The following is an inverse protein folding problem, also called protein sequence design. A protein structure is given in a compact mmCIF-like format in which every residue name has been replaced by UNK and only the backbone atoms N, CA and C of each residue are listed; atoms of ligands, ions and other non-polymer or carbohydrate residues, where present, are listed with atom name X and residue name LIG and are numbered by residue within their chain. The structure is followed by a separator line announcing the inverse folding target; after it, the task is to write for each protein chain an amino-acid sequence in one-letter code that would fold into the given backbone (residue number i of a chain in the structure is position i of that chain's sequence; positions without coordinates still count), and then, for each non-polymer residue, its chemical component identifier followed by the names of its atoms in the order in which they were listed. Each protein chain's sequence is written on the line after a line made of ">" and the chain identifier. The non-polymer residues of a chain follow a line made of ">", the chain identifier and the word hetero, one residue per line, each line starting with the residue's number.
data_IF_274392410851
#
_entry.id   IF_274392410851
#
_cell.length_a   1.000
_cell.length_b   1.000
_cell.length_c   1.000
_cell.angle_alpha   90.00
_cell.angle_beta   90.00
_cell.angle_gamma   90.00
#
_symmetry.space_group_name_H-M   'P 1'
#
loop_
_entity.id
_entity.type
_entity.pdbx_description
1 polymer ?
#
# COMPACT_ATOMS: atom_id res chain seq x y z
N UNK A 1 -9.36 5.83 0.69
CA UNK A 1 -9.10 4.54 1.25
C UNK A 1 -7.45 4.32 1.51
N UNK A 2 -6.90 4.22 1.98
CA UNK A 2 -5.51 3.67 2.26
C UNK A 2 -4.29 4.66 1.34
N UNK A 3 -4.46 6.12 0.89
CA UNK A 3 -4.10 6.87 0.49
C UNK A 3 -2.65 7.08 1.84
N UNK A 4 -3.62 7.62 3.00
CA UNK A 4 -2.75 7.84 4.35
C UNK A 4 -1.57 6.65 4.53
N UNK A 5 -1.75 5.29 4.59
CA UNK A 5 -1.06 4.52 4.58
C UNK A 5 -0.14 4.50 3.49
N UNK A 6 -0.20 4.47 2.26
CA UNK A 6 0.75 4.56 0.96
C UNK A 6 1.81 6.11 0.89
N UNK A 7 1.17 6.75 1.36
CA UNK A 7 1.87 8.06 1.75
C UNK A 7 3.07 7.88 2.90
N UNK A 8 2.73 7.35 4.15
CA UNK A 8 3.88 7.19 4.76
C UNK A 8 4.23 5.93 4.42
N UNK A 9 4.81 4.80 3.80
CA UNK A 9 5.07 4.02 3.16
C UNK A 9 5.69 4.70 1.82
N UNK A 10 5.55 5.48 1.07
CA UNK A 10 6.32 6.33 0.10
C UNK A 10 7.27 7.41 0.85
N UNK A 11 7.00 8.08 1.75
CA UNK A 11 8.29 9.13 2.31
C UNK A 11 9.07 9.02 3.27
N UNK A 12 8.28 7.38 3.90
CA UNK A 12 9.47 6.51 4.56
C UNK A 12 10.38 5.82 3.97
N UNK A 13 10.00 5.09 2.79
CA UNK A 13 10.87 4.54 1.78
C UNK A 13 11.63 5.74 0.95
N UNK A 14 11.57 6.37 0.43
CA UNK A 14 11.81 8.03 -0.23
C UNK A 14 13.22 8.56 0.40
N UNK A 15 12.81 8.88 2.31
CA UNK A 15 14.01 9.20 2.84
C UNK A 15 14.89 8.12 3.43
N UNK A 16 14.18 6.72 3.14
CA UNK A 16 15.76 5.87 3.66
C UNK A 16 16.63 5.28 2.28
N UNK A 17 15.93 5.67 0.97
CA UNK A 17 16.64 5.78 -0.07
C UNK A 17 17.35 6.91 -0.54
N UNK A 18 17.17 8.31 0.10
CA UNK A 18 17.99 9.36 0.15
C UNK A 18 19.06 9.04 0.95
N UNK A 19 19.07 8.65 2.34
CA UNK A 19 20.14 8.17 3.20
C UNK A 19 20.78 7.35 2.53
N UNK A 20 20.42 6.02 2.08
CA UNK A 20 21.39 5.17 1.21
C UNK A 20 22.35 5.55 0.42
N UNK A 21 21.72 6.90 -0.36
CA UNK A 21 22.19 7.88 -1.94
C UNK A 21 23.43 8.45 -1.37
N UNK A 22 23.17 9.29 0.33
CA UNK A 22 23.90 9.75 0.52
C UNK A 22 25.24 9.00 1.41
N UNK A 23 24.87 8.13 2.03
CA UNK A 23 25.97 7.47 2.37
C UNK A 23 26.95 7.09 1.42
N UNK A 24 26.59 6.18 0.32
CA UNK A 24 27.28 6.00 -0.78
C UNK A 24 27.94 6.86 -1.58
N UNK A 25 27.81 8.21 -1.64
CA UNK A 25 28.28 9.18 -2.37
C UNK A 25 29.53 9.59 -1.37
N UNK A 26 29.30 10.04 0.18
CA UNK A 26 30.23 10.23 1.26
C UNK A 26 31.37 8.96 1.18
N UNK A 27 30.67 7.79 1.24
CA UNK A 27 31.86 6.73 0.98
C UNK A 27 32.42 7.04 -0.01
N UNK A 28 31.78 6.86 -1.53
CA UNK A 28 33.09 7.23 -2.85
C UNK A 28 33.81 8.92 -2.36
N UNK A 29 33.11 9.54 -1.52
CA UNK A 29 34.47 10.82 -1.71
C UNK A 29 35.31 10.63 -1.23
N UNK A 30 35.23 9.48 0.06
CA UNK A 30 36.32 9.60 1.12
C UNK A 30 37.20 8.57 0.60
N UNK A 31 36.48 7.38 -0.12
CA UNK A 31 37.77 6.76 -0.31
C UNK A 31 37.73 6.18 -2.01
N UNK A 32 37.31 6.99 -2.72
CA UNK A 32 37.80 7.32 -4.11
C UNK A 32 38.84 8.32 -4.53
N UNK A 33 40.02 8.34 -4.89
CA UNK A 33 40.93 9.11 -5.05
C UNK A 33 40.19 9.72 -6.16
N UNK A 34 39.41 10.71 -6.40
CA UNK A 34 38.48 11.84 -7.32
C UNK A 34 40.23 12.60 -7.94
N UNK A 35 40.34 12.37 -9.36
CA UNK A 35 41.49 12.33 -10.34
C UNK A 35 40.26 13.85 -10.83
N UNK A 36 40.89 15.10 -10.62
CA UNK A 36 40.26 16.26 -11.26
C UNK A 36 39.17 16.86 -10.60
N UNK A 37 38.58 16.75 -9.70
CA UNK A 37 37.44 17.16 -9.20
C UNK A 37 38.19 18.04 -8.05
N UNK A 38 37.29 19.51 -7.79
CA UNK A 38 37.99 20.47 -7.20
C UNK A 38 38.00 20.12 -5.72
N UNK A 39 39.21 19.68 -4.79
CA UNK A 39 39.28 19.36 -3.59
C UNK A 39 38.07 20.43 -2.83
N UNK A 40 37.31 19.33 -2.39
CA UNK A 40 36.40 20.29 -0.91
C UNK A 40 37.27 20.45 0.28
N UNK A 41 37.30 21.77 0.67
CA UNK A 41 38.03 22.48 1.59
C UNK A 41 37.30 21.85 2.92
N UNK A 42 37.63 20.58 3.19
CA UNK A 42 37.40 19.72 4.60
C UNK A 42 38.20 20.42 5.53
N UNK A 43 37.78 21.06 6.78
CA UNK A 43 38.86 21.46 7.71
C UNK A 43 39.61 20.18 8.19
N UNK A 44 40.91 20.11 8.46
CA UNK A 44 41.76 19.19 8.89
C UNK A 44 41.44 18.48 9.47
N UNK A 45 40.68 18.85 10.99
CA UNK A 45 40.80 17.98 11.77
C UNK A 45 38.98 17.14 11.78
N UNK A 46 38.10 18.02 10.86
CA UNK A 46 37.19 16.75 10.28
C UNK A 46 37.90 15.83 9.22
N UNK A 47 38.71 16.07 8.45
CA UNK A 47 39.15 15.33 8.06
C UNK A 47 39.96 14.00 8.14
N UNK A 48 40.42 14.28 9.27
CA UNK A 48 41.06 13.32 10.44
C UNK A 48 40.23 12.12 10.75
N UNK A 49 39.28 13.17 11.30
CA UNK A 49 38.09 12.39 12.07
C UNK A 49 37.48 11.19 11.04
N UNK A 50 37.60 11.37 9.76
CA UNK A 50 37.09 10.53 8.76
C UNK A 50 37.45 9.79 8.33
N UNK A 51 39.37 10.09 8.57
CA UNK A 51 40.36 9.13 8.26
C UNK A 51 40.54 7.97 9.45
N UNK A 52 40.46 8.75 10.69
CA UNK A 52 41.07 7.63 11.80
C UNK A 52 39.51 6.69 12.30
N UNK A 53 38.47 7.22 12.59
CA UNK A 53 37.21 7.29 13.04
C UNK A 53 36.47 6.22 12.24
N UNK A 54 36.04 6.10 11.34
CA UNK A 54 35.67 5.54 10.27
C UNK A 54 35.92 4.47 9.66
N UNK A 55 34.40 3.27 9.33
CA UNK A 55 34.82 2.14 8.92
C UNK A 55 35.67 2.15 7.53
N UNK A 56 36.42 0.99 7.22
CA UNK A 56 36.54 0.43 6.67
C UNK A 56 35.54 0.48 5.45
N UNK A 57 35.89 0.77 4.44
CA UNK A 57 34.88 0.91 3.37
C UNK A 57 33.86 -0.67 3.35
N UNK A 58 34.26 -1.67 3.41
CA UNK A 58 33.77 -2.48 3.52
C UNK A 58 32.59 -2.93 4.76
N UNK A 59 33.41 -2.74 6.03
CA UNK A 59 32.16 -2.53 7.17
C UNK A 59 31.61 -2.02 7.35
N UNK A 60 31.08 -0.79 6.78
CA UNK A 60 30.46 0.50 5.93
C UNK A 60 29.22 -0.10 5.61
N UNK A 61 29.33 -0.38 4.10
CA UNK A 61 29.03 -1.02 2.87
C UNK A 61 28.16 -2.17 4.05
N UNK A 62 28.57 -3.19 4.67
CA UNK A 62 28.04 -3.70 5.29
C UNK A 62 27.16 -3.28 6.67
N UNK A 63 27.36 -2.71 7.63
CA UNK A 63 26.05 -2.08 8.13
C UNK A 63 25.09 -1.20 7.22
N UNK A 64 25.66 -0.36 6.54
CA UNK A 64 24.42 0.42 5.41
C UNK A 64 23.54 -0.86 5.38
N UNK A 65 24.18 -2.00 4.44
CA UNK A 65 23.12 -2.87 3.83
C UNK A 65 22.31 -3.47 4.75
N UNK A 66 22.86 -4.15 5.92
CA UNK A 66 21.87 -4.26 6.92
C UNK A 66 20.74 -3.64 7.58
N UNK A 67 21.54 -2.41 8.00
CA UNK A 67 20.54 -1.33 7.98
C UNK A 67 19.13 -1.04 7.23
N UNK A 68 19.90 -1.14 6.15
CA UNK A 68 19.06 -0.64 5.05
C UNK A 68 17.80 -1.42 4.62
N UNK A 69 18.27 -2.75 4.36
CA UNK A 69 17.47 -4.10 4.21
C UNK A 69 16.51 -4.06 4.95
N UNK A 70 17.08 -4.10 6.22
CA UNK A 70 16.00 -4.75 7.75
C UNK A 70 14.84 -3.46 7.68
N UNK A 71 15.33 -2.03 7.48
CA UNK A 71 14.59 -1.22 7.63
C UNK A 71 13.38 -1.14 6.93
N UNK A 72 13.93 -1.22 5.34
CA UNK A 72 12.55 -1.06 4.15
C UNK A 72 12.21 -2.22 4.51
N UNK A 73 12.11 -3.44 4.80
CA UNK A 73 11.02 -4.89 4.82
C UNK A 73 10.41 -4.38 6.34
N UNK A 74 10.92 -3.98 7.15
CA UNK A 74 10.11 -3.45 8.41
C UNK A 74 9.33 -2.16 8.35
N UNK A 75 9.14 -1.14 7.13
CA UNK A 75 8.36 -0.08 6.50
C UNK A 75 7.16 -1.29 5.77
N UNK A 76 7.01 -2.18 4.84
CA UNK A 76 6.77 -2.85 3.91
C UNK A 76 6.11 -3.50 4.82
N UNK A 77 6.60 -4.55 6.03
CA UNK A 77 5.44 -5.20 6.59
C UNK A 77 4.52 -4.28 7.32
N UNK A 78 4.63 -3.34 8.10
CA UNK A 78 4.51 -2.04 8.70
C UNK A 78 3.38 -1.88 7.99
N UNK A 79 3.22 -1.35 6.68
CA UNK A 79 2.24 -1.18 5.48
C UNK A 79 0.86 -2.02 5.05
N UNK A 80 1.87 -3.52 4.97
CA UNK A 80 0.56 -4.59 5.07
C UNK A 80 -0.35 -4.97 6.45
N UNK A 81 0.37 -4.77 7.22
CA UNK A 81 -0.38 -4.72 8.45
C UNK A 81 -1.51 -3.41 8.55
N UNK A 82 -1.23 -2.58 7.99
CA UNK A 82 -1.91 -0.98 8.03
C UNK A 82 -3.11 -1.30 6.86
N UNK A 83 -2.44 -1.68 5.88
CA UNK A 83 -3.53 -2.35 4.84
C UNK A 83 -4.57 -3.06 5.30
N UNK A 84 -4.64 -3.85 6.19
CA UNK A 84 -5.41 -5.05 6.58
C UNK A 84 -6.29 -4.29 7.55
N UNK A 85 -5.58 -3.65 8.56
CA UNK A 85 -6.15 -2.69 9.68
C UNK A 85 -6.99 -1.55 8.98
N UNK A 86 -6.81 -1.22 8.18
CA UNK A 86 -7.56 -0.29 7.44
C UNK A 86 -8.97 -1.24 6.70
N UNK A 87 -8.62 -1.74 5.84
CA UNK A 87 -9.91 -2.40 4.79
C UNK A 87 -10.39 -3.18 6.38
N UNK A 88 -10.11 -3.87 7.02
CA UNK A 88 -11.18 -4.57 8.29
C UNK A 88 -12.07 -3.42 8.81
N UNK A 89 -11.87 -2.36 9.15
CA UNK A 89 -12.67 -0.81 9.97
C UNK A 89 -13.53 -0.50 8.76
N UNK A 90 -13.25 -0.97 7.43
CA UNK A 90 -14.30 -0.58 6.91
C UNK A 90 -15.39 -1.69 6.08
N UNK A 91 -14.76 -3.06 6.08
CA UNK A 91 -15.74 -4.21 6.27
C UNK A 91 -17.25 -4.12 7.54
N UNK A 92 -17.53 -3.09 8.59
CA UNK A 92 -18.79 -3.07 9.23
C UNK A 92 -19.75 -2.08 8.61
N UNK A 93 -19.04 -1.01 7.73
CA UNK A 93 -19.29 -0.56 6.70
C UNK A 93 -19.99 -0.53 5.86
N UNK A 94 -19.76 -1.92 4.95
CA UNK A 94 -20.00 -2.17 3.63
C UNK A 94 -21.21 -3.18 3.96
N UNK A 95 -20.84 -3.84 5.24
CA UNK A 95 -21.65 -5.38 5.72
C UNK A 95 -22.08 -4.69 7.00
N UNK A 96 -23.27 -4.04 7.17
CA UNK A 96 -23.68 -3.35 8.17
C UNK A 96 -24.47 -4.98 9.37
N UNK A 97 -24.11 -6.09 8.92
CA UNK A 97 -24.25 -6.78 9.48
C UNK A 97 -23.83 -8.26 9.45
N UNK A 98 -23.26 -8.50 10.97
CA UNK A 98 -21.79 -9.84 10.54
C UNK A 98 -22.18 -10.77 9.45
N UNK A 99 -23.33 -11.28 9.56
CA UNK A 99 -23.88 -12.38 9.27
C UNK A 99 -23.53 -12.30 7.45
N UNK A 100 -23.64 -11.20 6.70
CA UNK A 100 -23.28 -10.73 5.45
C UNK A 100 -21.75 -10.90 5.32
N UNK A 101 -21.15 -10.81 6.28
CA UNK A 101 -19.58 -11.11 5.60
C UNK A 101 -19.43 -12.64 4.93
N UNK A 102 -18.25 -12.87 4.19
CA UNK A 102 -17.93 -13.81 3.99
C UNK A 102 -17.32 -14.95 5.02
N UNK A 103 -17.77 -16.03 4.71
CA UNK A 103 -17.68 -16.96 5.76
C UNK A 103 -16.06 -17.51 6.51
N UNK A 104 -15.22 -17.33 5.35
CA UNK A 104 -13.60 -17.69 5.80
C UNK A 104 -13.49 -16.35 6.36
N UNK A 105 -13.86 -14.89 6.14
CA UNK A 105 -13.74 -13.67 7.39
C UNK A 105 -14.32 -14.02 8.40
N UNK A 106 -15.40 -14.22 8.25
CA UNK A 106 -15.88 -14.95 10.31
C UNK A 106 -15.58 -15.73 11.28
N UNK A 107 -15.23 -16.46 9.99
CA UNK A 107 -14.26 -17.95 10.30
C UNK A 107 -13.19 -17.40 11.07
N UNK A 108 -12.14 -16.98 10.65
CA UNK A 108 -10.52 -16.55 10.74
C UNK A 108 -11.09 -14.60 11.91
N UNK A 109 -11.81 -13.97 12.11
CA UNK A 109 -11.88 -13.44 12.72
C UNK A 109 -12.57 -13.97 13.89
N UNK A 110 -13.79 -14.79 14.13
CA UNK A 110 -13.96 -15.68 15.44
C UNK A 110 -12.78 -16.59 16.12
N UNK A 111 -11.91 -16.87 14.88
CA UNK A 111 -10.73 -17.89 15.41
C UNK A 111 -9.56 -17.04 16.10
N UNK A 112 -9.55 -16.00 15.49
CA UNK A 112 -8.66 -14.66 15.42
C UNK A 112 -8.48 -13.94 16.86
N UNK A 113 -9.81 -13.72 17.26
CA UNK A 113 -10.33 -13.15 18.53
C UNK A 113 -10.07 -14.48 19.32
N UNK A 114 -10.25 -15.17 19.47
CA UNK A 114 -9.99 -16.52 20.55
C UNK A 114 -8.41 -16.44 20.52
N UNK A 115 -7.42 -16.00 19.49
CA UNK A 115 -5.85 -16.20 19.87
C UNK A 115 -5.17 -14.81 20.63
N UNK A 116 -6.05 -14.18 20.09
CA UNK A 116 -5.75 -12.93 20.91
C UNK A 116 -5.82 -13.07 22.59
N UNK A 117 -7.29 -13.81 22.73
CA UNK A 117 -7.52 -13.67 24.12
C UNK A 117 -6.24 -14.40 24.79
N UNK A 118 -6.12 -15.58 24.32
CA UNK A 118 -5.85 -16.45 24.63
C UNK A 118 -4.08 -15.81 25.22
N UNK A 119 -3.44 -15.23 24.12
CA UNK A 119 -2.02 -14.25 24.35
C UNK A 119 -2.27 -12.82 25.14
N UNK A 120 -3.50 -12.94 25.53
CA UNK A 120 -3.04 -11.44 26.07
C UNK A 120 -3.11 -11.60 27.68
N UNK A 121 -2.37 -10.34 28.04
CA UNK A 121 -2.15 -10.28 29.07
C UNK A 121 -1.72 -8.81 29.46
N UNK A 122 -2.09 -8.17 30.35
CA UNK A 122 -2.08 -6.47 31.08
C UNK A 122 -0.12 -6.02 31.60
N UNK A 123 0.31 -7.28 32.11
CA UNK A 123 1.69 -7.34 31.51
C UNK A 123 2.30 -7.72 31.00
N UNK A 124 1.83 -8.09 28.99
CA UNK A 124 2.87 -8.21 28.22
C UNK A 124 2.28 -7.24 26.79
N UNK A 125 3.25 -7.33 26.56
CA UNK A 125 4.02 -5.93 25.41
C UNK A 125 2.79 -6.55 23.98
N UNK A 126 2.65 -7.53 23.54
CA UNK A 126 1.63 -7.98 22.73
C UNK A 126 0.37 -7.44 22.15
N UNK A 127 -0.52 -7.82 23.26
CA UNK A 127 -1.88 -7.52 23.11
C UNK A 127 -2.76 -6.67 24.22
N UNK A 128 -1.49 -6.71 25.37
CA UNK A 128 -1.42 -5.53 26.25
C UNK A 128 -1.80 -4.26 26.56
N UNK A 129 -1.83 -3.44 25.34
CA UNK A 129 -2.52 -2.56 25.00
C UNK A 129 -4.02 -2.09 24.62
N UNK A 130 -4.36 -3.49 24.06
CA UNK A 130 -5.84 -3.65 23.72
C UNK A 130 -6.58 -3.78 25.53
N UNK A 131 -7.88 -3.33 25.69
CA UNK A 131 -8.64 -3.50 26.46
C UNK A 131 -9.22 -4.82 26.57
N UNK A 132 -8.94 -5.89 27.85
CA UNK A 132 -9.60 -6.67 27.51
C UNK A 132 -10.85 -7.24 27.19
N UNK A 133 -11.74 -6.62 27.54
CA UNK A 133 -13.29 -6.00 27.18
C UNK A 133 -13.65 -5.59 25.63
N UNK A 134 -12.73 -5.25 25.31
CA UNK A 134 -12.87 -5.25 23.91
C UNK A 134 -12.11 -6.09 22.68
N UNK A 135 -11.91 -6.66 22.94
CA UNK A 135 -11.45 -7.97 22.13
C UNK A 135 -12.20 -8.70 21.63
N UNK A 136 -13.65 -8.76 22.50
CA UNK A 136 -14.31 -9.83 21.72
C UNK A 136 -15.67 -9.32 21.89
N UNK A 137 -15.40 -7.62 22.24
CA UNK A 137 -16.81 -6.69 22.03
C UNK A 137 -17.18 -7.14 20.89
N UNK A 138 -16.69 -6.50 19.44
CA UNK A 138 -17.24 -6.62 18.13
C UNK A 138 -17.67 -7.81 17.45
N UNK A 139 -17.15 -8.78 18.21
CA UNK A 139 -17.71 -10.15 17.95
C UNK A 139 -18.82 -10.67 18.33
N UNK A 140 -19.16 -10.59 19.65
CA UNK A 140 -20.22 -10.58 20.13
C UNK A 140 -21.66 -9.41 19.74
N UNK A 141 -21.44 -8.42 19.53
CA UNK A 141 -22.55 -7.43 19.07
C UNK A 141 -22.35 -7.85 16.95
N UNK A 142 -21.76 -8.31 16.89
CA UNK A 142 -21.88 -9.12 15.52
C UNK A 142 -22.89 -10.32 15.52
N UNK A 143 -22.46 -11.31 16.78
CA UNK A 143 -23.54 -12.18 16.43
C UNK A 143 -25.08 -11.97 16.98
N UNK A 144 -24.75 -10.90 17.88
CA UNK A 144 -26.55 -10.67 17.76
C UNK A 144 -27.07 -9.88 17.69
N UNK A 145 -26.18 -9.52 15.62
CA UNK A 145 -26.88 -8.99 14.91
C UNK A 145 -27.34 -7.21 15.25
N UNK A 146 -26.17 -6.87 15.99
CA UNK A 146 -26.05 -4.98 16.21
C UNK A 146 -25.15 -4.73 15.45
N UNK A 147 -24.59 -3.42 15.49
CA UNK A 147 -23.70 -2.82 14.96
C UNK A 147 -22.23 -3.04 15.47
N UNK A 148 -20.80 -3.74 14.56
CA UNK A 148 -20.16 -4.29 15.37
C UNK A 148 -18.54 -3.66 14.36
N UNK A 149 -17.67 -3.84 15.26
CA UNK A 149 -16.23 -3.87 14.69
C UNK A 149 -15.55 -5.17 14.60
N UNK A 150 -14.81 -4.89 13.99
CA UNK A 150 -13.96 -6.47 13.59
C UNK A 150 -12.33 -5.97 14.35
N UNK A 151 -11.83 -7.00 14.88
CA UNK A 151 -10.62 -6.71 15.70
C UNK A 151 -9.85 -6.98 14.49
N UNK A 152 -8.65 -6.02 14.30
CA UNK A 152 -7.92 -6.14 13.18
C UNK A 152 -6.81 -7.26 13.54
N UNK A 153 -6.39 -7.28 14.72
CA UNK A 153 -5.19 -7.71 15.48
C UNK A 153 -5.81 -9.82 15.23
N UNK A 154 -7.21 -9.98 15.30
CA UNK A 154 -7.78 -11.15 14.46
C UNK A 154 -6.91 -11.78 13.53
N UNK A 155 -7.09 -10.66 12.43
CA UNK A 155 -6.33 -11.54 10.82
C UNK A 155 -5.21 -11.68 11.10
N UNK A 156 -4.35 -10.65 12.24
CA UNK A 156 -2.87 -10.47 12.04
C UNK A 156 -2.21 -11.48 12.87
N UNK A 157 -2.92 -12.73 12.87
CA UNK A 157 -1.89 -13.67 13.80
C UNK A 157 -0.99 -14.23 13.38
N UNK A 158 -0.53 -14.44 12.36
CA UNK A 158 0.95 -14.83 11.74
C UNK A 158 1.94 -14.23 12.23
N UNK A 159 2.73 -14.89 12.51
CA UNK A 159 4.38 -14.50 12.77
C UNK A 159 5.38 -14.53 11.83
N UNK A 160 4.54 -15.08 10.77
CA UNK A 160 5.77 -15.69 9.19
C UNK A 160 6.58 -14.35 8.86
N UNK A 161 7.36 -14.18 8.34
CA UNK A 161 7.35 -13.07 7.49
C UNK A 161 6.79 -13.02 5.79
N UNK A 162 6.15 -11.74 5.84
CA UNK A 162 5.70 -11.46 4.49
C UNK A 162 5.82 -12.15 2.98
N UNK A 163 6.15 -13.45 3.03
CA UNK A 163 6.38 -14.15 1.49
C UNK A 163 5.15 -14.24 0.67
N UNK A 164 5.24 -14.55 -0.81
CA UNK A 164 3.75 -14.48 -0.81
C UNK A 164 3.12 -15.01 -0.51
N UNK A 165 3.20 -16.75 0.11
CA UNK A 165 2.11 -17.52 0.36
C UNK A 165 1.74 -16.93 1.61
N UNK A 166 2.59 -16.23 2.49
CA UNK A 166 2.03 -15.85 3.82
C UNK A 166 1.24 -15.00 3.02
N UNK A 167 1.56 -13.55 2.42
CA UNK A 167 0.16 -12.78 2.00
C UNK A 167 -0.75 -13.27 1.54
N UNK A 168 -0.80 -14.53 0.51
CA UNK A 168 -2.03 -15.06 0.28
C UNK A 168 -3.03 -15.46 1.82
N UNK A 169 -2.30 -15.99 2.79
CA UNK A 169 -2.73 -16.54 4.13
C UNK A 169 -3.73 -15.44 4.90
N UNK A 170 -2.49 -14.41 4.79
CA UNK A 170 -3.17 -13.12 5.67
C UNK A 170 -4.70 -13.23 4.77
N UNK A 171 -4.49 -12.36 3.37
CA UNK A 171 -5.77 -11.90 2.92
C UNK A 171 -6.30 -12.90 2.82
N UNK A 172 -6.45 -14.35 2.72
CA UNK A 172 -7.55 -15.10 2.94
C UNK A 172 -8.20 -14.86 3.82
N UNK A 173 -7.68 -14.53 5.36
CA UNK A 173 -8.65 -14.16 6.54
C UNK A 173 -9.49 -13.25 6.45
N UNK A 174 -9.20 -11.67 5.31
CA UNK A 174 -10.32 -11.17 5.30
C UNK A 174 -10.59 -11.22 4.33
N UNK A 175 -10.85 -12.29 3.46
CA UNK A 175 -12.16 -12.86 2.62
C UNK A 175 -11.36 -12.78 0.81
N UNK A 176 -9.73 -12.82 0.59
CA UNK A 176 -9.33 -13.20 -0.71
C UNK A 176 -8.38 -14.53 -0.77
N UNK A 177 -8.81 -15.17 -1.74
CA UNK A 177 -7.99 -16.62 -2.04
C UNK A 177 -7.19 -16.48 -2.62
N UNK A 178 -6.48 -15.79 -3.61
CA UNK A 178 -5.23 -15.56 -4.11
C UNK A 178 -5.00 -13.89 -4.23
N UNK A 179 -4.69 -13.16 -3.05
CA UNK A 179 -4.51 -11.72 -3.41
C UNK A 179 -2.86 -11.66 -4.21
N UNK A 180 -2.22 -12.20 -3.76
CA UNK A 180 -0.68 -12.25 -4.65
C UNK A 180 -0.75 -12.14 -5.71
N UNK A 181 -1.76 -12.51 -6.97
CA UNK A 181 -2.18 -13.16 -7.76
C UNK A 181 -2.24 -11.71 -8.33
N UNK A 182 -3.02 -10.45 -7.58
CA UNK A 182 -3.19 -9.14 -8.21
C UNK A 182 -1.80 -8.54 -8.51
N UNK A 183 -0.74 -9.13 -7.33
CA UNK A 183 0.35 -8.61 -7.80
C UNK A 183 1.64 -8.38 -8.85
N UNK A 184 1.12 -9.99 -9.22
CA UNK A 184 1.61 -10.77 -10.06
C UNK A 184 1.11 -10.19 -11.56
N UNK A 185 -0.14 -9.69 -11.38
CA UNK A 185 -0.58 -9.53 -12.62
C UNK A 185 -0.63 -7.50 -12.92
N UNK A 186 -0.44 -7.06 -11.76
CA UNK A 186 -0.01 -5.67 -11.96
C UNK A 186 1.09 -5.48 -13.31
N UNK A 187 0.13 -4.32 -14.09
CA UNK A 187 1.20 -3.87 -15.27
C UNK A 187 2.49 -3.34 -15.13
N UNK A 188 2.45 -2.40 -14.01
CA UNK A 188 3.53 -2.18 -12.67
C UNK A 188 4.69 -3.13 -12.33
N UNK A 189 4.12 -3.94 -11.62
CA UNK A 189 5.37 -5.04 -11.29
C UNK A 189 5.81 -5.71 -12.45
N UNK A 190 5.02 -6.12 -13.11
CA UNK A 190 5.10 -6.81 -14.69
C UNK A 190 6.03 -6.35 -15.18
N UNK A 191 6.21 -4.41 -15.61
CA UNK A 191 7.22 -3.93 -16.29
C UNK A 191 8.64 -3.97 -15.00
N UNK A 192 8.62 -3.27 -14.20
CA UNK A 192 9.55 -3.69 -12.81
C UNK A 192 10.49 -5.00 -13.28
N UNK A 193 9.63 -6.48 -12.90
CA UNK A 193 10.31 -7.17 -12.86
C UNK A 193 11.08 -7.48 -14.81
N UNK A 194 10.51 -6.95 -15.76
CA UNK A 194 10.64 -7.49 -17.26
C UNK A 194 11.89 -6.24 -17.48
N UNK A 195 11.44 -5.35 -17.43
CA UNK A 195 12.59 -4.21 -17.69
C UNK A 195 13.96 -4.00 -16.54
N UNK A 196 13.18 -3.44 -15.03
CA UNK A 196 14.00 -3.26 -14.29
C UNK A 196 15.12 -4.38 -13.89
N UNK A 197 14.18 -5.46 -13.27
CA UNK A 197 15.19 -6.33 -13.36
C UNK A 197 15.90 -7.65 -14.19
N UNK A 198 15.61 -7.13 -15.67
CA UNK A 198 16.05 -7.63 -16.88
C UNK A 198 15.19 -9.54 -16.96
N UNK A 199 14.34 -9.48 -16.55
CA UNK A 199 13.43 -10.70 -16.36
C UNK A 199 14.05 -11.83 -15.45
N UNK A 200 15.18 -11.38 -14.68
CA UNK A 200 16.03 -12.44 -13.65
C UNK A 200 15.30 -12.79 -12.44
N UNK A 201 14.07 -12.35 -12.07
CA UNK A 201 12.88 -12.55 -11.13
C UNK A 201 11.78 -12.20 -11.74
N UNK A 202 10.78 -12.90 -11.31
CA UNK A 202 8.90 -12.86 -10.97
C UNK A 202 8.95 -12.06 -9.69
N UNK A 203 7.99 -11.54 -9.45
CA UNK A 203 7.41 -10.86 -8.48
C UNK A 203 7.61 -11.92 -7.00
N UNK A 204 7.29 -12.93 -7.36
CA UNK A 204 7.14 -14.20 -6.34
C UNK A 204 8.78 -14.44 -6.00
N UNK A 205 9.49 -15.07 -6.68
CA UNK A 205 11.31 -14.96 -6.70
C UNK A 205 11.89 -13.59 -6.15
N UNK A 206 11.36 -12.54 -6.49
CA UNK A 206 12.10 -11.40 -5.85
C UNK A 206 11.21 -11.04 -4.65
N UNK A 207 10.16 -11.05 -3.94
CA UNK A 207 9.96 -11.21 -2.70
C UNK A 207 10.51 -12.14 -2.21
N UNK A 208 10.43 -13.29 -2.50
CA UNK A 208 11.17 -14.31 -1.67
C UNK A 208 13.09 -14.30 -1.72
N UNK A 209 13.46 -13.42 -2.28
CA UNK A 209 15.17 -13.10 -2.25
C UNK A 209 14.55 -12.14 -1.18
N UNK A 210 13.72 -11.11 -1.50
CA UNK A 210 13.71 -9.78 -0.32
C UNK A 210 13.88 -10.35 1.45
N UNK A 211 13.08 -11.14 1.33
CA UNK A 211 12.97 -11.77 2.83
C UNK A 211 13.97 -12.22 3.41
N UNK A 212 14.33 -13.41 2.27
CA UNK A 212 15.74 -13.71 2.17
C UNK A 212 16.86 -13.05 2.72
N UNK A 213 17.60 -12.17 1.58
CA UNK A 213 18.41 -11.00 2.43
C UNK A 213 18.33 -10.34 3.28
N UNK A 214 16.79 -9.98 4.10
CA UNK A 214 16.20 -9.07 5.27
C UNK A 214 16.92 -10.36 6.56
N UNK A 215 16.46 -11.51 6.26
CA UNK A 215 17.01 -12.55 7.16
C UNK A 215 18.26 -12.63 7.50
N UNK A 216 18.91 -12.79 6.34
CA UNK A 216 20.56 -13.06 6.11
C UNK A 216 21.09 -11.73 7.15
N UNK A 217 20.77 -10.03 6.77
CA UNK A 217 21.04 -9.15 7.22
C UNK A 217 20.99 -9.38 8.87
N UNK A 218 19.52 -9.73 8.96
CA UNK A 218 19.25 -9.54 10.63
C UNK A 218 20.05 -10.31 11.28
N UNK A 219 20.22 -11.80 10.86
CA UNK A 219 21.36 -12.59 11.69
C UNK A 219 22.93 -12.58 11.35
N UNK A 220 23.20 -11.49 10.87
CA UNK A 220 24.78 -11.31 10.35
C UNK A 220 25.22 -12.07 9.01
N UNK A 221 25.03 -12.89 8.60
CA UNK A 221 25.19 -14.17 7.82
C UNK A 221 24.83 -13.56 6.16
N UNK A 222 25.77 -12.61 6.07
CA UNK A 222 25.71 -11.59 4.62
C UNK A 222 26.59 -12.36 3.41
N UNK A 223 26.28 -12.92 2.66
CA UNK A 223 27.25 -13.81 1.93
C UNK A 223 27.35 -12.66 0.49
N UNK A 224 26.42 -11.77 0.33
CA UNK A 224 26.37 -10.68 -0.29
C UNK A 224 25.92 -8.87 -0.06
N UNK A 225 27.13 -8.31 -0.06
CA UNK A 225 26.05 -6.73 -0.04
C UNK A 225 26.00 -6.06 -0.75
N UNK A 226 24.60 -6.50 -1.06
CA UNK A 226 23.08 -5.11 -2.23
C UNK A 226 24.34 -3.80 -2.34
N UNK A 227 24.49 -3.89 -3.46
CA UNK A 227 24.52 -2.70 -3.83
C UNK A 227 23.49 -1.61 -3.79
N UNK A 228 23.84 0.22 -3.87
CA UNK A 228 22.36 1.14 -3.93
C UNK A 228 21.54 0.78 -4.52
N UNK A 229 21.61 0.12 -5.29
CA UNK A 229 20.92 0.14 -6.67
C UNK A 229 19.80 -1.19 -6.58
N UNK A 230 19.94 -2.00 -6.06
CA UNK A 230 19.68 -3.49 -5.23
C UNK A 230 18.93 -2.96 -4.05
N UNK A 231 19.45 -2.25 -3.11
CA UNK A 231 18.54 -1.61 -2.45
C UNK A 231 17.15 -0.54 -2.69
N UNK A 232 17.75 0.48 -3.23
CA UNK A 232 16.20 1.05 -4.33
C UNK A 232 15.48 0.35 -5.41
N UNK A 233 15.63 -0.87 -5.80
CA UNK A 233 14.72 -2.19 -6.37
C UNK A 233 14.34 -2.77 -5.26
N UNK A 234 14.61 -2.74 -4.14
CA UNK A 234 13.57 -3.23 -2.91
C UNK A 234 12.72 -2.38 -2.57
N UNK A 235 13.18 -0.79 -2.31
CA UNK A 235 12.31 0.09 -2.00
C UNK A 235 11.21 0.35 -3.50
N UNK A 236 11.39 0.31 -4.61
CA UNK A 236 10.33 0.27 -5.56
C UNK A 236 9.31 -1.08 -5.85
N UNK A 237 10.20 -2.10 -5.36
CA UNK A 237 9.16 -2.92 -5.20
C UNK A 237 8.25 -3.09 -3.79
N UNK A 238 8.93 -2.68 -3.12
CA UNK A 238 7.81 -2.84 -1.84
C UNK A 238 6.74 -2.14 -1.80
N UNK A 239 6.80 -0.59 -2.71
CA UNK A 239 5.56 0.15 -3.02
C UNK A 239 5.04 -0.56 -3.90
N UNK A 240 5.12 -1.19 -5.19
CA UNK A 240 4.76 -1.47 -6.36
C UNK A 240 3.85 -2.79 -5.66
N UNK A 241 3.81 -3.59 -4.80
CA UNK A 241 3.68 -4.91 -3.89
C UNK A 241 2.32 -3.54 -3.12
N UNK A 242 2.99 -2.97 -2.27
CA UNK A 242 1.62 -2.72 -1.63
C UNK A 242 0.41 -1.66 -2.30
N UNK A 243 1.02 -1.12 -2.92
CA UNK A 243 0.37 -0.48 -4.19
C UNK A 243 -1.17 -1.31 -5.28
N UNK A 244 -0.02 -2.09 -5.24
CA UNK A 244 -1.31 -3.10 -6.23
C UNK A 244 -2.34 -3.99 -4.76
N UNK A 245 -1.70 -4.39 -3.96
CA UNK A 245 -2.63 -4.69 -2.74
C UNK A 245 -3.63 -3.61 -2.02
N UNK A 246 -3.25 -2.62 -2.06
CA UNK A 246 -4.25 -1.43 -1.62
C UNK A 246 -5.33 -0.97 -2.70
N UNK A 247 -4.52 -1.26 -3.74
CA UNK A 247 -6.07 -1.19 -4.78
C UNK A 247 -6.78 -2.34 -5.13
N UNK A 248 -6.46 -3.54 -5.01
CA UNK A 248 -7.24 -4.55 -4.47
C UNK A 248 -8.28 -4.64 -3.66
N UNK A 249 -8.18 -4.37 -2.67
CA UNK A 249 -8.77 -4.02 -1.49
C UNK A 249 -9.90 -2.66 -1.61
N UNK A 250 -9.13 -1.51 -2.25
CA UNK A 250 -10.08 -0.49 -2.46
C UNK A 250 -11.28 -0.54 -3.30
N UNK A 251 -10.80 -1.62 -4.61
CA UNK A 251 -11.57 -2.09 -5.58
C UNK A 251 -12.75 -2.73 -5.49
N UNK A 252 -12.18 -3.73 -4.08
CA UNK A 252 -12.97 -4.66 -3.56
C UNK A 252 -14.09 -4.06 -2.72
N UNK A 253 -13.81 -2.99 -1.98
CA UNK A 253 -14.82 -2.24 -1.30
C UNK A 253 -15.96 -1.31 -1.92
N UNK A 254 -15.30 -0.87 -2.93
CA UNK A 254 -16.09 -0.32 -3.90
C UNK A 254 -17.26 -1.25 -4.59
N UNK A 255 -16.77 -1.89 -5.17
CA UNK A 255 -17.87 -2.49 -5.48
C UNK A 255 -18.89 -3.59 -4.61
N UNK A 256 -18.16 -4.01 -3.75
CA UNK A 256 -19.52 -4.34 -2.62
C UNK A 256 -20.34 -2.97 -1.66
N UNK A 257 -19.43 -2.20 -1.96
CA UNK A 257 -20.08 -0.92 -1.39
C UNK A 257 -21.36 -0.73 -2.25
N UNK A 258 -21.50 -0.71 -3.66
CA UNK A 258 -22.25 -0.22 -4.74
C UNK A 258 -23.35 -1.32 -4.05
N UNK A 259 -23.25 -2.58 -3.78
CA UNK A 259 -24.30 -3.59 -3.39
C UNK A 259 -24.82 -3.36 -2.31
N UNK A 260 -24.73 -2.89 -1.42
CA UNK A 260 -24.94 -2.13 0.28
C UNK A 260 -25.54 -1.04 0.10
N UNK A 261 -25.18 -0.23 -1.05
CA UNK A 261 -25.58 0.97 -0.79
C UNK A 261 -24.74 2.36 0.01
N UNK A 262 -23.53 1.70 0.42
CA UNK A 262 -22.82 2.37 0.90
C UNK A 262 -21.53 2.93 -0.21
N UNK A 263 -22.09 2.85 -1.41
CA UNK A 263 -20.89 3.47 -2.61
C UNK A 263 -21.91 4.17 -3.58
N UNK A 264 -22.14 5.21 -4.31
CA UNK A 264 -22.80 5.34 -5.36
C UNK A 264 -22.31 5.36 -6.87
N UNK A 265 -22.66 4.24 -7.41
CA UNK A 265 -22.44 4.25 -8.74
C UNK A 265 -22.87 6.00 -9.17
N UNK A 266 -21.93 7.08 -9.81
CA UNK A 266 -22.48 8.13 -10.47
C UNK A 266 -22.91 8.28 -12.60
N UNK A 267 -21.68 7.25 -12.64
CA UNK A 267 -21.90 7.75 -14.22
C UNK A 267 -21.40 6.48 -15.14
N UNK A 268 -21.07 5.99 -16.47
CA UNK A 268 -20.52 5.53 -17.02
C UNK A 268 -19.94 5.74 -17.93
N UNK A 269 -18.27 5.75 -18.09
CA UNK A 269 -17.88 6.67 -19.37
C UNK A 269 -17.75 6.18 -20.72
N UNK A 270 -18.85 7.03 -21.51
CA UNK A 270 -18.90 7.23 -22.56
C UNK A 270 -17.89 7.28 -23.62
N UNK A 271 -17.34 8.15 -23.37
CA UNK A 271 -16.26 8.73 -24.61
C UNK A 271 -14.87 9.04 -23.54
N UNK A 272 -13.58 8.63 -24.18
CA UNK A 272 -12.90 9.26 -23.62
C UNK A 272 -11.85 10.40 -25.01
N UNK A 273 -11.55 11.84 -24.70
CA UNK A 273 -10.75 12.99 -25.22
C UNK A 273 -9.49 12.35 -24.74
N UNK A 274 -8.91 13.86 -25.32
CA UNK A 274 -7.48 13.87 -24.69
C UNK A 274 -7.06 14.72 -24.15
N UNK A 275 -6.18 14.57 -23.58
CA UNK A 275 -5.72 15.61 -22.19
C UNK A 275 -6.51 15.18 -20.51
N UNK A 276 -7.13 13.83 -20.46
CA UNK A 276 -7.69 13.12 -19.48
C UNK A 276 -9.36 13.38 -19.72
N UNK A 277 -9.83 14.00 -20.71
CA UNK A 277 -11.04 14.14 -20.53
C UNK A 277 -11.97 13.57 -20.82
N UNK A 278 -12.69 12.90 -20.30
CA UNK A 278 -14.34 12.31 -20.24
C UNK A 278 -15.31 12.87 -20.26
N UNK A 279 -16.31 11.64 -21.53
CA UNK A 279 -17.43 12.82 -21.36
C UNK A 279 -18.32 11.31 -20.82
N UNK A 280 -18.96 11.57 -19.59
CA UNK A 280 -19.67 10.61 -18.72
C UNK A 280 -21.31 10.48 -18.85
N UNK A 281 -21.73 9.59 -18.69
CA UNK A 281 -23.60 9.94 -18.92
C UNK A 281 -23.72 9.73 -17.33
N UNK A 282 -24.47 9.64 -16.63
CA UNK A 282 -25.05 9.77 -15.37
C UNK A 282 -25.82 8.84 -15.36
N UNK A 283 -25.65 8.10 -13.91
CA UNK A 283 -26.31 6.90 -14.00
C UNK A 283 -27.35 6.90 -12.48
N UNK A 284 -27.10 8.00 -11.89
CA UNK A 284 -27.61 8.69 -10.46
C UNK A 284 -27.87 9.89 -9.97
N UNK A 285 -28.87 10.11 -9.25
CA UNK A 285 -28.68 11.90 -8.91
C UNK A 285 -27.65 11.98 -8.23
N UNK A 286 -26.65 13.30 -7.85
CA UNK A 286 -26.39 13.09 -6.94
C UNK A 286 -25.54 14.96 -7.69
N UNK A 287 -24.93 15.56 -6.77
CA UNK A 287 -23.99 16.69 -6.99
C UNK A 287 -22.35 16.70 -7.15
N UNK A 288 -21.78 17.27 -8.35
CA UNK A 288 -20.63 16.86 -7.98
C UNK A 288 -19.95 18.33 -8.68
N UNK A 289 -18.20 18.27 -8.21
CA UNK A 289 -17.89 19.80 -8.29
C UNK A 289 -16.54 19.62 -8.52
N UNK A 290 -15.82 20.80 -9.12
CA UNK A 290 -14.54 20.88 -9.12
C UNK A 290 -13.92 20.91 -7.65
N UNK A 291 -12.54 19.81 -7.77
CA UNK A 291 -11.75 19.45 -6.88
C UNK A 291 -12.72 18.31 -5.96
N UNK A 292 -13.67 18.04 -6.73
CA UNK A 292 -14.08 16.43 -5.71
C UNK A 292 -13.54 15.81 -5.92
N UNK A 293 -13.09 14.21 -4.99
CA UNK A 293 -12.46 13.17 -5.13
C UNK A 293 -13.34 12.34 -5.47
N UNK A 294 -13.34 11.38 -6.62
CA UNK A 294 -13.48 10.29 -7.26
C UNK A 294 -12.99 8.88 -7.23
N UNK A 295 -13.84 7.97 -7.40
CA UNK A 295 -13.40 6.83 -7.78
C UNK A 295 -13.76 6.26 -9.28
N UNK A 296 -13.02 6.11 -9.91
CA UNK A 296 -13.01 5.30 -11.45
C UNK A 296 -12.48 4.32 -11.65
N UNK A 297 -12.83 3.51 -12.62
CA UNK A 297 -12.10 1.82 -13.14
C UNK A 297 -13.81 1.15 -13.29
N UNK A 298 -13.20 -0.11 -13.22
CA UNK A 298 -14.32 -1.20 -13.73
C UNK A 298 -13.63 -2.63 -13.02
N UNK A 299 -12.20 -2.85 -13.17
CA UNK A 299 -12.02 -4.25 -12.76
C UNK A 299 -10.88 -3.37 -11.46
N UNK A 300 -9.83 -2.60 -11.63
CA UNK A 300 -9.13 -1.80 -10.82
C UNK A 300 -9.40 -0.23 -10.52
N UNK A 301 -10.26 0.03 -9.35
CA UNK A 301 -10.93 1.59 -9.22
C UNK A 301 -9.78 2.23 -8.54
N UNK A 302 -9.67 3.63 -9.38
CA UNK A 302 -8.70 4.36 -8.70
C UNK A 302 -8.99 5.27 -8.13
N UNK A 303 -8.16 6.39 -7.31
CA UNK A 303 -8.73 7.94 -6.72
C UNK A 303 -8.73 8.72 -7.93
N UNK A 304 -9.14 9.56 -8.61
CA UNK A 304 -8.96 10.72 -9.03
C UNK A 304 -9.73 12.45 -8.54
N UNK A 305 -8.98 13.27 -8.93
CA UNK A 305 -9.90 14.57 -8.59
C UNK A 305 -10.36 14.85 -9.66
N UNK A 306 -11.58 15.67 -9.93
CA UNK A 306 -12.58 16.03 -10.73
C UNK A 306 -11.49 17.83 -10.87
N UNK A 307 -11.07 18.30 -11.94
CA UNK A 307 -10.03 19.30 -12.58
C UNK A 307 -10.79 20.21 -13.31
N UNK A 308 -11.86 19.71 -14.15
CA UNK A 308 -12.87 20.45 -14.35
C UNK A 308 -14.17 20.29 -14.81
N UNK A 309 -15.08 20.57 -15.28
CA UNK A 309 -16.55 19.79 -15.67
C UNK A 309 -17.32 21.15 -16.58
N UNK A 310 -18.08 20.49 -17.18
CA UNK A 310 -18.80 20.73 -18.46
C UNK A 310 -19.93 20.14 -18.74
N UNK A 311 -21.25 21.04 -19.03
CA UNK A 311 -22.54 21.01 -19.93
C UNK A 311 -22.67 21.20 -21.06
N UNK A 312 -22.75 20.00 -22.40
CA UNK A 312 -22.49 20.81 -23.81
C UNK A 312 -20.74 21.42 -23.73
N UNK A 313 -21.54 23.25 -24.34
CA UNK A 313 -20.29 23.47 -24.37
C UNK A 313 -20.28 24.80 -23.37
N UNK A 314 -20.87 24.11 -22.18
CA UNK A 314 -20.29 25.27 -20.86
C UNK A 314 -19.80 24.88 -19.98
N UNK A 315 -18.98 25.61 -19.65
CA UNK A 315 -18.03 25.02 -18.56
C UNK A 315 -18.71 25.79 -17.45
N UNK A 316 -18.44 24.17 -16.22
CA UNK A 316 -19.25 24.64 -14.83
C UNK A 316 -18.39 24.28 -13.46
N UNK A 317 -18.86 25.22 -12.28
CA UNK A 317 -17.68 24.60 -11.25
C UNK A 317 -18.23 23.44 -9.97
N UNK A 318 -19.91 23.43 -10.85
CA UNK A 318 -20.63 22.29 -10.16
C UNK A 318 -21.55 21.79 -11.14
N UNK A 319 -22.32 20.44 -11.33
CA UNK A 319 -23.25 19.64 -11.87
C UNK A 319 -23.87 19.21 -10.81
N UNK A 320 -25.53 19.87 -11.03
CA UNK A 320 -26.32 18.53 -10.69
C UNK A 320 -26.61 17.60 -11.46
N UNK A 321 -25.78 16.25 -11.10
CA UNK A 321 -26.80 15.14 -12.19
C UNK A 321 -27.77 14.21 -11.68
N UNK A 322 -28.73 14.24 -12.66
CA UNK A 322 -30.02 13.43 -13.04
C UNK A 322 -29.57 11.86 -13.84
N UNK A 323 -30.04 11.00 -13.91
CA UNK A 323 -30.14 9.84 -14.34
C UNK A 323 -30.34 9.97 -16.37
N UNK A 324 -29.40 9.94 -16.72
CA UNK A 324 -29.06 10.54 -18.39
C UNK A 324 -28.27 11.60 -18.47
N UNK A 325 -28.14 12.36 -17.66
CA UNK A 325 -27.25 13.64 -17.58
C UNK A 325 -26.11 13.55 -18.73
N UNK A 326 -25.71 13.84 -19.19
CA UNK A 326 -24.35 13.84 -20.15
C UNK A 326 -23.49 15.43 -19.61
N UNK A 327 -22.10 14.42 -19.50
CA UNK A 327 -21.48 15.96 -18.88
C UNK A 327 -19.98 15.37 -19.69
N UNK A 328 -18.71 16.13 -19.33
CA UNK A 328 -17.65 16.12 -19.76
C UNK A 328 -16.68 16.76 -18.47
N UNK A 329 -15.72 15.69 -17.59
CA UNK A 329 -14.97 15.80 -17.04
C UNK A 329 -13.59 15.82 -17.07
N UNK A 330 -12.62 16.67 -16.83
CA UNK A 330 -11.65 16.22 -16.92
C UNK A 330 -11.16 15.91 -15.43
N UNK A 331 -10.39 14.92 -15.29
CA UNK A 331 -9.66 14.24 -14.08
C UNK A 331 -8.22 13.84 -14.48
N UNK A 332 -7.61 14.05 -12.94
CA UNK A 332 -6.35 14.10 -12.08
C UNK A 332 -5.56 12.29 -13.23
N UNK A 333 -6.13 11.50 -13.83
CA UNK A 333 -5.75 10.63 -14.00
C UNK A 333 -6.49 10.02 -15.36
N UNK A 334 -5.47 9.31 -16.10
CA UNK A 334 -6.27 9.05 -17.91
C UNK A 334 -7.09 7.72 -16.83
N UNK A 335 -8.50 7.98 -18.00
CA UNK A 335 -9.18 6.77 -17.86
C UNK A 335 -9.60 6.04 -18.67
N UNK A 336 -9.90 4.73 -18.95
CA UNK A 336 -10.50 3.87 -19.85
C UNK A 336 -12.11 4.37 -20.42
N UNK A 337 -12.26 3.86 -21.52
CA UNK A 337 -13.59 3.74 -21.95
C UNK A 337 -14.27 2.52 -21.15
N UNK A 338 -15.58 2.67 -21.22
CA UNK A 338 -16.72 1.87 -20.19
C UNK A 338 -16.26 1.83 -18.86
N UNK A 339 -15.16 2.55 -18.44
CA UNK A 339 -15.09 2.96 -16.71
C UNK A 339 -16.07 3.40 -16.33
N UNK A 340 -16.41 3.54 -15.12
CA UNK A 340 -17.75 3.83 -13.91
C UNK A 340 -17.19 4.72 -12.85
N UNK A 341 -18.01 5.54 -13.12
CA UNK A 341 -17.69 6.90 -11.79
C UNK A 341 -18.42 6.41 -10.36
N UNK A 342 -17.72 6.85 -9.41
CA UNK A 342 -18.47 6.24 -8.38
C UNK A 342 -17.90 7.80 -7.32
N UNK A 343 -18.99 7.48 -5.99
CA UNK A 343 -19.18 8.21 -5.07
C UNK A 343 -18.88 7.61 -3.79
N UNK A 344 -18.16 7.86 -2.66
CA UNK A 344 -18.51 6.80 -1.58
C UNK A 344 -17.88 7.89 -0.57
N UNK A 345 -19.00 7.66 0.55
CA UNK A 345 -18.86 8.03 2.16
C UNK A 345 -18.11 7.00 3.30
N UNK A 346 -17.13 6.22 2.26
CA UNK A 346 -16.43 4.71 3.33
C UNK A 346 -15.34 5.33 3.73
#
# INVERSE_FOLDING_TARGET
>A
MFESVLSRLHNTLDDLSAVVKWHDRLRQSIFAAAVGVQPIVIDEAALNILRTEAPDNITWRLFDHCAAITRIYAVFEQCIIELVEEYAGFLPKVFPNYAKLDEDVRNSHRVGVGHVLMKWSATKPIYGKIAETSIAGGLVDGLRGTSYTLLADAFLTDSDNYRPDTLNRVFKKIGFDDAYSFVRNSPEVIDFCSSKLLGEHTADSYLNKFVRDRNDAAHGEVSEIANVDSLKNYVLFAILVAEALASLLRSTLIKNGVSSGATLEIGDVAQRFSNNVVGVRATSTTKIFIGQQLYVGRKTIELVTVESLRVGQTDSTEIQLAPGTEFGARLSKKVSEAAKLYVTTL
#
